data_IF_207877514246
#
_entry.id   IF_207877514246
#
_cell.length_a   1.000
_cell.length_b   1.000
_cell.length_c   1.000
_cell.angle_alpha   90.00
_cell.angle_beta   90.00
_cell.angle_gamma   90.00
#
_symmetry.space_group_name_H-M   'P 1'
#
loop_
_entity.id
_entity.type
_entity.pdbx_description
1 polymer ?
#
# COMPACT_ATOMS: atom_id res chain seq x y z
N UNK A 1 -19.78 20.91 -12.89
CA UNK A 1 -18.21 20.46 -13.13
C UNK A 1 -18.75 18.77 -14.44
N UNK A 2 -17.92 18.88 -15.64
CA UNK A 2 -18.44 17.40 -16.03
C UNK A 2 -17.51 16.03 -15.21
N UNK A 3 -17.34 15.13 -15.92
CA UNK A 3 -17.06 14.06 -15.03
C UNK A 3 -15.82 14.02 -15.61
N UNK A 4 -15.20 14.48 -16.70
CA UNK A 4 -13.72 14.71 -17.49
C UNK A 4 -12.71 15.62 -16.34
N UNK A 5 -13.66 16.29 -15.69
CA UNK A 5 -13.09 17.84 -14.99
C UNK A 5 -12.56 17.03 -13.37
N UNK A 6 -13.78 15.79 -13.20
CA UNK A 6 -13.45 14.93 -11.65
C UNK A 6 -12.21 14.05 -12.18
N UNK A 7 -11.48 13.13 -12.96
CA UNK A 7 -10.59 12.48 -12.95
C UNK A 7 -9.20 13.61 -13.20
N UNK A 8 -9.40 14.62 -13.97
CA UNK A 8 -8.41 15.47 -14.03
C UNK A 8 -7.98 15.40 -12.31
N UNK A 9 -9.04 16.37 -11.53
CA UNK A 9 -8.31 16.94 -10.29
C UNK A 9 -8.37 15.48 -9.65
N UNK A 10 -8.46 14.18 -9.30
CA UNK A 10 -8.08 13.11 -8.90
C UNK A 10 -6.74 12.68 -9.00
N UNK A 11 -6.43 13.15 -10.53
CA UNK A 11 -5.35 13.00 -10.98
C UNK A 11 -3.76 13.67 -10.30
N UNK A 12 -4.74 15.39 -10.29
CA UNK A 12 -3.52 16.42 -9.64
C UNK A 12 -3.48 15.81 -8.12
N UNK A 13 -4.83 15.46 -7.44
CA UNK A 13 -4.20 15.06 -6.09
C UNK A 13 -3.44 13.90 -5.81
N UNK A 14 -3.57 12.90 -6.94
CA UNK A 14 -2.56 11.77 -6.98
C UNK A 14 -0.96 12.04 -6.85
N UNK A 15 -0.70 13.68 -7.70
CA UNK A 15 0.31 14.00 -8.19
C UNK A 15 0.88 14.47 -7.16
N UNK A 16 0.16 15.54 -6.37
CA UNK A 16 0.41 16.26 -5.24
C UNK A 16 0.62 15.36 -3.95
N UNK A 17 -0.15 14.22 -4.22
CA UNK A 17 0.56 13.34 -2.88
C UNK A 17 1.72 12.46 -3.13
N UNK A 18 2.29 12.35 -4.07
CA UNK A 18 3.49 11.52 -4.29
C UNK A 18 4.40 12.65 -4.21
N UNK A 19 4.10 13.60 -4.58
CA UNK A 19 5.15 15.18 -4.54
C UNK A 19 5.46 15.42 -3.06
N UNK A 20 4.57 15.40 -2.24
CA UNK A 20 4.55 15.56 -0.81
C UNK A 20 5.21 14.37 0.02
N UNK A 21 5.20 12.95 -0.65
CA UNK A 21 5.79 11.70 0.02
C UNK A 21 7.65 11.29 -0.44
N UNK A 22 7.76 12.46 -1.73
CA UNK A 22 8.75 11.85 -2.31
C UNK A 22 10.10 13.04 -2.18
N UNK A 23 9.44 14.25 -2.08
CA UNK A 23 10.12 15.74 -2.01
C UNK A 23 10.57 15.62 -1.00
N UNK A 24 10.44 15.06 0.12
CA UNK A 24 11.41 15.99 1.36
C UNK A 24 12.24 14.78 1.57
N UNK A 25 12.48 13.54 1.11
CA UNK A 25 13.10 12.08 0.78
C UNK A 25 14.09 11.69 -0.20
N UNK A 26 14.13 13.14 -1.02
CA UNK A 26 15.09 12.73 -2.58
C UNK A 26 16.86 12.41 -2.13
N UNK A 27 17.26 13.13 -1.10
CA UNK A 27 18.61 12.69 -0.77
C UNK A 27 18.70 11.33 -0.42
N UNK A 28 17.77 10.97 0.67
CA UNK A 28 18.11 9.93 1.50
C UNK A 28 17.44 8.72 0.51
N UNK A 29 16.79 8.90 -0.37
CA UNK A 29 16.42 7.69 -1.62
C UNK A 29 17.68 7.49 -2.33
N UNK A 30 18.46 8.88 -2.76
CA UNK A 30 19.22 8.54 -3.89
C UNK A 30 20.54 7.66 -3.71
N UNK A 31 21.12 7.18 -2.10
CA UNK A 31 21.94 6.39 -2.31
C UNK A 31 21.38 5.11 -1.34
N UNK A 32 21.79 3.77 -1.34
CA UNK A 32 21.77 2.77 -0.56
C UNK A 32 22.73 2.11 0.26
N UNK A 33 22.69 1.87 1.56
CA UNK A 33 21.38 1.91 1.98
C UNK A 33 20.20 2.89 2.32
N UNK A 34 19.25 3.07 1.62
CA UNK A 34 17.93 3.70 1.97
C UNK A 34 18.00 3.64 3.79
N UNK A 35 17.89 5.16 4.42
CA UNK A 35 17.16 5.54 6.04
C UNK A 35 15.84 5.02 6.26
N UNK A 36 15.19 3.65 6.18
CA UNK A 36 14.16 3.61 6.93
C UNK A 36 14.03 3.86 8.26
N UNK A 37 13.13 4.56 8.75
CA UNK A 37 13.25 5.02 9.90
C UNK A 37 12.42 4.00 11.15
N UNK A 38 11.94 3.61 10.44
CA UNK A 38 10.75 2.05 11.29
C UNK A 38 11.33 1.05 11.14
N UNK A 39 11.95 -0.33 12.62
CA UNK A 39 11.97 -1.13 11.96
C UNK A 39 11.46 -1.95 11.18
N UNK A 40 10.36 -2.66 11.14
CA UNK A 40 9.43 -3.03 10.51
C UNK A 40 9.47 -2.71 9.00
N UNK A 41 9.96 -2.11 8.78
CA UNK A 41 10.61 -0.94 7.18
C UNK A 41 11.87 -1.85 7.09
N UNK A 42 12.53 -1.84 7.64
CA UNK A 42 14.24 -2.76 7.45
C UNK A 42 13.31 -4.30 7.21
N UNK A 43 12.78 -4.64 8.30
CA UNK A 43 12.04 -6.30 8.66
C UNK A 43 11.81 -6.75 7.10
N UNK A 44 11.19 -5.82 6.32
CA UNK A 44 10.36 -6.21 4.98
C UNK A 44 11.15 -6.05 4.13
N UNK A 45 12.33 -5.11 4.15
CA UNK A 45 13.32 -5.53 3.33
C UNK A 45 13.89 -6.37 2.62
N UNK A 46 14.59 -6.98 4.19
CA UNK A 46 15.23 -8.18 4.50
C UNK A 46 14.23 -9.28 4.09
N UNK A 47 13.24 -9.47 4.41
CA UNK A 47 12.51 -10.42 4.54
C UNK A 47 12.22 -10.37 2.74
N UNK A 48 12.36 -9.16 1.93
CA UNK A 48 12.15 -9.13 0.33
C UNK A 48 12.97 -9.78 -0.25
N UNK A 49 14.42 -9.36 -0.01
CA UNK A 49 15.80 -9.78 -0.15
C UNK A 49 16.19 -11.33 -0.12
N UNK A 50 15.40 -11.69 0.52
CA UNK A 50 15.79 -13.34 0.89
C UNK A 50 14.60 -14.10 0.05
N UNK A 51 12.94 -13.56 0.09
CA UNK A 51 12.15 -14.12 -1.24
C UNK A 51 13.21 -13.53 -2.38
N UNK A 52 13.68 -12.91 -2.96
CA UNK A 52 14.35 -12.42 -4.37
C UNK A 52 15.75 -13.75 -4.13
N UNK A 53 16.02 -13.59 -3.77
CA UNK A 53 17.91 -14.91 -3.54
C UNK A 53 17.31 -16.29 -4.02
N UNK A 54 16.15 -16.72 -3.68
CA UNK A 54 14.88 -17.80 -4.04
C UNK A 54 13.70 -17.87 -4.90
N UNK A 55 13.78 -16.73 -5.51
CA UNK A 55 12.11 -16.85 -6.00
C UNK A 55 11.75 -17.07 -7.29
N UNK A 56 10.98 -17.77 -6.92
CA UNK A 56 9.82 -17.56 -6.46
C UNK A 56 9.52 -17.96 -5.14
N UNK A 57 10.12 -18.89 -4.42
CA UNK A 57 9.73 -19.51 -2.98
C UNK A 57 9.76 -18.05 -1.77
N UNK A 58 8.93 -18.71 -0.97
CA UNK A 58 8.68 -17.93 0.18
C UNK A 58 8.95 -18.99 1.39
N UNK A 59 9.76 -18.18 2.55
CA UNK A 59 10.45 -18.76 3.44
C UNK A 59 9.26 -19.40 4.63
N UNK A 60 9.66 -20.45 4.81
CA UNK A 60 8.17 -20.69 5.93
C UNK A 60 8.62 -20.25 7.67
N UNK A 61 9.96 -20.46 7.79
CA UNK A 61 10.42 -19.95 9.05
C UNK A 61 11.64 -18.98 9.00
N UNK A 62 11.72 -17.36 9.73
CA UNK A 62 12.62 -16.57 9.62
C UNK A 62 14.04 -17.17 10.71
N UNK A 63 14.94 -18.02 10.59
CA UNK A 63 16.04 -18.20 11.44
C UNK A 63 17.01 -16.88 12.27
N UNK A 64 16.55 -15.89 11.89
CA UNK A 64 17.33 -14.14 11.98
C UNK A 64 16.94 -13.94 12.92
N UNK A 65 15.37 -13.90 13.03
CA UNK A 65 14.42 -13.02 13.83
C UNK A 65 14.84 -13.46 15.58
N UNK A 66 14.75 -14.21 16.14
CA UNK A 66 15.29 -15.31 16.90
C UNK A 66 16.56 -15.60 17.19
N UNK A 67 17.08 -16.04 18.30
CA UNK A 67 18.39 -16.36 18.44
C UNK A 67 18.70 -18.27 18.31
N UNK A 68 17.67 -18.62 19.50
CA UNK A 68 18.00 -19.90 19.65
C UNK A 68 16.81 -20.81 18.87
N UNK A 69 15.51 -19.97 18.12
CA UNK A 69 15.09 -20.89 17.30
C UNK A 69 14.40 -20.28 16.16
N UNK A 70 13.99 -21.48 15.00
CA UNK A 70 13.08 -20.27 14.31
C UNK A 70 11.70 -19.88 14.54
N UNK A 71 11.44 -18.80 14.03
CA UNK A 71 10.07 -18.71 14.43
C UNK A 71 9.75 -17.94 12.95
N UNK A 72 8.24 -18.31 13.15
CA UNK A 72 7.08 -17.75 11.92
C UNK A 72 7.05 -16.75 11.67
N UNK A 73 6.89 -16.03 10.13
CA UNK A 73 6.68 -14.54 10.30
C UNK A 73 5.85 -14.00 10.84
N UNK A 74 5.58 -12.73 11.06
CA UNK A 74 4.85 -12.06 12.23
C UNK A 74 3.97 -11.28 11.54
N UNK A 75 4.35 -11.34 9.89
CA UNK A 75 3.26 -11.03 8.89
C UNK A 75 2.62 -11.64 7.81
N UNK A 76 1.60 -11.52 7.13
CA UNK A 76 1.52 -12.43 5.84
C UNK A 76 2.78 -12.23 4.80
N UNK A 77 2.58 -13.36 4.35
CA UNK A 77 3.83 -13.03 2.91
C UNK A 77 3.37 -12.24 1.70
N UNK A 78 2.22 -11.90 1.88
CA UNK A 78 1.47 -11.21 0.43
C UNK A 78 2.40 -10.00 0.02
N UNK A 79 2.40 -9.21 1.22
CA UNK A 79 3.16 -7.80 1.04
C UNK A 79 4.81 -7.43 0.84
N UNK A 80 5.46 -8.73 1.28
CA UNK A 80 6.91 -8.64 1.34
C UNK A 80 7.08 -9.35 -0.48
N UNK A 81 6.20 -10.27 -0.80
CA UNK A 81 6.25 -11.47 -2.15
C UNK A 81 6.05 -10.15 -3.38
N UNK A 82 4.92 -9.23 -2.82
CA UNK A 82 4.60 -8.46 -4.08
C UNK A 82 5.86 -7.45 -4.30
N UNK A 83 6.50 -6.70 -3.07
CA UNK A 83 7.55 -5.94 -3.37
C UNK A 83 8.63 -6.69 -4.27
N UNK A 84 8.97 -7.83 -3.77
CA UNK A 84 9.94 -8.86 -5.02
C UNK A 84 9.78 -9.53 -6.00
N UNK A 85 7.83 -9.64 -6.48
CA UNK A 85 7.84 -9.27 -7.65
C UNK A 85 7.88 -8.32 -8.68
N UNK A 86 7.95 -7.26 -8.19
CA UNK A 86 7.94 -6.26 -8.70
C UNK A 86 9.41 -5.60 -8.76
N UNK A 87 10.48 -6.07 -8.23
CA UNK A 87 11.81 -5.57 -7.92
C UNK A 87 12.24 -6.38 -8.85
N UNK A 88 11.84 -7.91 -8.63
CA UNK A 88 12.13 -8.76 -9.64
C UNK A 88 12.16 -8.49 -11.33
N UNK A 89 11.06 -8.21 -11.60
CA UNK A 89 10.33 -7.66 -13.00
C UNK A 89 11.45 -6.27 -13.43
N UNK A 90 11.81 -4.93 -12.31
CA UNK A 90 12.21 -4.40 -12.52
C UNK A 90 13.79 -4.48 -12.83
N UNK A 91 13.71 -5.56 -12.04
CA UNK A 91 15.60 -5.61 -12.21
C UNK A 91 15.85 -6.74 -13.29
N UNK A 92 15.05 -7.46 -14.49
CA UNK A 92 15.45 -8.49 -14.84
C UNK A 92 15.49 -9.96 -14.50
N UNK A 93 15.07 -10.11 -12.97
CA UNK A 93 15.58 -11.12 -12.12
C UNK A 93 16.70 -10.98 -11.03
N UNK A 94 17.20 -9.97 -11.38
CA UNK A 94 18.33 -10.09 -10.54
C UNK A 94 17.96 -9.02 -9.31
N UNK A 95 18.81 -10.33 -7.87
CA UNK A 95 19.06 -9.46 -6.79
C UNK A 95 19.49 -7.61 -6.60
N UNK A 96 19.02 -6.89 -5.98
CA UNK A 96 19.25 -5.62 -6.09
C UNK A 96 19.08 -5.07 -4.74
N UNK A 97 19.56 -4.52 -3.91
CA UNK A 97 18.76 -3.81 -2.56
C UNK A 97 18.99 -2.81 -2.46
N UNK A 98 19.10 -1.43 -3.24
CA UNK A 98 18.46 -0.22 -3.80
C UNK A 98 17.54 -0.22 -4.57
N UNK A 99 16.83 -1.00 -5.51
CA UNK A 99 15.69 -1.29 -6.04
C UNK A 99 14.90 -1.78 -5.20
N UNK A 100 14.78 -2.77 -4.35
CA UNK A 100 14.38 -2.80 -3.37
C UNK A 100 13.80 -2.03 -2.22
N UNK A 101 14.47 -1.00 -2.04
CA UNK A 101 14.26 -0.20 -1.32
C UNK A 101 13.62 0.53 -1.75
N UNK A 102 14.12 1.13 -3.23
CA UNK A 102 12.75 2.20 -4.16
C UNK A 102 11.60 1.18 -4.33
N UNK A 103 11.53 0.66 -4.73
CA UNK A 103 10.11 -0.18 -5.04
C UNK A 103 9.14 -0.09 -3.22
N UNK A 104 9.79 -0.03 -2.20
CA UNK A 104 9.05 -0.76 -1.14
C UNK A 104 8.72 0.83 -0.89
N UNK A 105 9.41 1.95 -0.73
CA UNK A 105 9.57 3.53 -0.91
C UNK A 105 8.20 3.71 -1.77
N UNK A 106 8.63 3.10 -2.81
CA UNK A 106 7.37 3.79 -3.92
C UNK A 106 6.10 2.96 -3.89
N UNK A 107 5.31 1.63 -3.28
CA UNK A 107 4.40 1.36 -3.13
C UNK A 107 4.53 2.13 -1.28
N UNK A 108 4.42 2.48 -0.81
CA UNK A 108 3.82 3.32 0.48
C UNK A 108 4.00 4.45 0.05
N UNK A 109 4.79 5.14 -0.61
CA UNK A 109 4.29 6.76 -1.21
C UNK A 109 2.87 6.77 -2.18
N UNK A 110 2.59 5.55 -3.39
CA UNK A 110 1.98 5.13 -4.23
C UNK A 110 0.60 4.80 -3.39
N UNK A 111 0.67 4.23 -2.76
CA UNK A 111 -0.76 3.78 -1.45
C UNK A 111 -1.11 4.97 -1.32
N UNK A 112 -0.37 5.78 -0.11
CA UNK A 112 -0.65 6.99 0.54
C UNK A 112 -1.14 7.87 -0.53
N UNK A 113 -0.94 7.98 -1.73
CA UNK A 113 -1.44 9.21 -2.59
C UNK A 113 -2.77 8.29 -3.60
N UNK A 114 -2.50 7.23 -3.36
CA UNK A 114 -4.25 6.70 -4.09
C UNK A 114 -5.27 6.54 -3.27
N UNK A 115 -5.23 6.61 -1.97
CA UNK A 115 -6.11 7.06 -0.54
C UNK A 115 -7.35 8.24 -1.25
N UNK A 116 -7.08 9.01 -1.90
CA UNK A 116 -8.17 9.91 -2.43
C UNK A 116 -8.95 9.33 -3.66
N UNK A 117 -8.79 8.30 -3.81
CA UNK A 117 -10.15 7.44 -4.99
C UNK A 117 -10.73 6.66 -3.79
N UNK A 118 -10.47 6.05 -3.18
CA UNK A 118 -11.84 5.44 -2.81
C UNK A 118 -12.35 6.19 -1.62
N UNK A 119 -11.99 7.38 -0.77
CA UNK A 119 -12.26 8.52 -0.58
C UNK A 119 -13.44 9.65 -0.97
N UNK A 120 -13.18 9.64 -2.52
CA UNK A 120 -14.21 10.32 -3.33
C UNK A 120 -15.08 9.04 -3.54
N UNK A 121 -15.06 7.81 -3.67
CA UNK A 121 -16.20 7.18 -3.82
C UNK A 121 -16.77 6.79 -3.09
N UNK A 122 -16.44 6.55 -1.66
CA UNK A 122 -17.72 6.90 -0.95
C UNK A 122 -18.14 8.03 -0.40
N UNK A 123 -17.50 9.20 -0.22
CA UNK A 123 -18.18 10.45 0.17
C UNK A 123 -19.18 10.99 -1.03
N UNK A 124 -18.90 10.84 -2.50
CA UNK A 124 -19.96 10.69 -3.50
C UNK A 124 -20.78 10.02 -3.06
N UNK A 125 -21.28 9.14 -2.83
CA UNK A 125 -22.55 8.26 -2.43
C UNK A 125 -23.34 9.11 -1.12
N UNK A 126 -22.48 9.50 -0.12
CA UNK A 126 -23.04 10.26 1.09
C UNK A 126 -23.55 11.61 0.75
N UNK A 127 -22.49 12.26 0.53
CA UNK A 127 -22.46 14.10 0.76
C UNK A 127 -22.54 14.49 -0.75
N UNK A 128 -22.70 13.83 -1.74
CA UNK A 128 -22.33 14.56 -3.18
C UNK A 128 -20.98 15.14 -4.39
N UNK A 129 -20.88 15.33 -4.78
CA UNK A 129 -19.72 15.40 -5.68
C UNK A 129 -18.98 16.33 -4.90
N UNK A 130 -19.34 17.51 -5.11
CA UNK A 130 -18.84 18.78 -3.93
C UNK A 130 -17.98 18.20 -2.89
N UNK A 131 -18.60 18.09 -2.01
CA UNK A 131 -17.59 17.21 -0.48
C UNK A 131 -17.04 16.32 -0.82
N UNK A 132 -17.31 15.69 -1.60
CA UNK A 132 -16.48 14.04 -1.95
C UNK A 132 -15.27 14.95 -2.54
N UNK A 133 -14.88 15.92 -3.76
CA UNK A 133 -13.55 16.34 -3.71
C UNK A 133 -13.21 16.99 -2.44
N UNK A 134 -13.14 17.86 -1.80
CA UNK A 134 -12.76 18.58 -1.02
C UNK A 134 -12.48 17.33 0.02
N UNK A 135 -13.17 16.41 0.42
CA UNK A 135 -12.69 15.03 1.24
C UNK A 135 -11.32 14.12 0.56
N UNK A 136 -11.15 13.93 -0.57
CA UNK A 136 -10.43 12.99 -1.35
C UNK A 136 -8.86 14.42 -1.03
N UNK A 137 -9.35 15.38 -1.83
CA UNK A 137 -7.92 16.52 -1.43
C UNK A 137 -7.80 16.47 0.03
N UNK A 138 -8.43 16.52 1.17
CA UNK A 138 -8.25 16.54 2.44
C UNK A 138 -7.72 15.25 3.23
N UNK A 139 -7.73 13.76 2.00
CA UNK A 139 -7.37 12.83 2.93
C UNK A 139 -5.46 12.51 1.83
N UNK A 140 -5.44 13.19 1.34
CA UNK A 140 -3.63 12.95 1.05
C UNK A 140 -2.82 13.93 2.17
N UNK A 141 -3.68 14.83 2.65
CA UNK A 141 -2.52 15.83 3.46
C UNK A 141 -2.66 15.61 4.82
N UNK A 142 -3.48 14.45 5.22
CA UNK A 142 -3.85 14.08 6.86
C UNK A 142 -2.53 13.94 7.41
N UNK A 143 -2.24 14.41 8.50
CA UNK A 143 -0.74 13.90 9.14
C UNK A 143 -0.81 12.60 9.28
N UNK A 144 -1.45 11.79 9.87
CA UNK A 144 -1.23 10.87 10.18
C UNK A 144 -1.23 9.82 9.30
N UNK A 145 -1.96 9.89 8.05
CA UNK A 145 -1.95 9.51 7.50
C UNK A 145 -0.37 9.28 6.35
N UNK A 146 0.05 10.70 6.21
CA UNK A 146 0.95 10.94 5.74
C UNK A 146 2.30 10.26 6.49
N UNK A 147 2.30 10.20 7.68
CA UNK A 147 3.18 9.94 8.61
C UNK A 147 3.74 8.03 8.14
N UNK A 148 2.10 7.48 8.32
CA UNK A 148 2.64 6.00 7.44
C UNK A 148 2.63 5.68 6.07
N UNK A 149 2.65 6.90 5.60
CA UNK A 149 2.61 6.70 3.98
C UNK A 149 3.86 7.43 3.27
N UNK A 150 4.32 7.61 3.95
CA UNK A 150 6.05 9.11 3.20
C UNK A 150 6.98 7.58 2.66
N UNK A 151 7.61 8.13 1.61
CA UNK A 151 8.47 7.34 1.44
C UNK A 151 9.38 6.66 2.07
N UNK A 152 9.62 7.15 2.81
CA UNK A 152 10.53 6.42 3.97
C UNK A 152 10.22 5.70 5.10
N UNK A 153 8.53 5.52 5.00
CA UNK A 153 7.75 4.46 4.99
C UNK A 153 7.54 2.88 4.48
N UNK A 154 8.15 2.37 4.56
CA UNK A 154 8.08 0.97 3.58
C UNK A 154 7.17 -0.11 3.91
N UNK A 155 6.28 0.25 5.45
CA UNK A 155 5.74 -0.48 5.92
C UNK A 155 3.98 -1.02 4.81
N UNK A 156 3.51 -2.11 4.95
CA UNK A 156 2.02 -2.56 4.65
C UNK A 156 1.08 -1.69 4.91
N UNK A 157 0.92 -1.20 6.06
CA UNK A 157 -0.35 -0.24 6.28
C UNK A 157 -0.57 0.77 5.57
N UNK A 158 0.13 1.42 4.24
CA UNK A 158 -0.02 2.24 3.57
C UNK A 158 -1.12 1.45 2.61
N UNK A 159 -0.78 0.40 2.23
CA UNK A 159 -1.89 -0.56 1.49
C UNK A 159 -2.43 -0.89 1.95
N UNK A 160 -2.77 -1.48 3.23
CA UNK A 160 -3.39 -1.47 4.22
C UNK A 160 -4.97 -1.09 4.57
N UNK A 161 -4.57 0.64 4.33
CA UNK A 161 -5.47 1.68 4.56
C UNK A 161 -6.07 2.17 3.56
N UNK A 162 -5.52 1.59 2.04
CA UNK A 162 -5.89 1.92 0.63
C UNK A 162 -7.13 0.80 0.70
N UNK A 163 -6.92 -0.13 1.00
CA UNK A 163 -7.43 -1.45 0.66
C UNK A 163 -8.77 -1.62 1.45
N UNK A 164 -8.98 -1.19 2.91
CA UNK A 164 -9.58 -0.99 3.98
C UNK A 164 -10.77 0.05 3.46
N UNK A 165 -10.36 0.94 2.89
CA UNK A 165 -11.49 1.96 1.68
C UNK A 165 -11.60 1.27 0.97
N UNK A 166 -11.03 0.81 0.16
CA UNK A 166 -11.90 0.17 -1.08
C UNK A 166 -12.58 -0.87 -0.64
N UNK A 167 -12.40 -1.49 0.30
CA UNK A 167 -13.19 -2.35 0.57
C UNK A 167 -15.05 -1.86 1.42
N UNK A 168 -14.53 -1.04 2.20
CA UNK A 168 -15.82 -0.25 2.54
C UNK A 168 -16.72 0.12 1.25
N UNK A 169 -15.83 0.83 0.40
CA UNK A 169 -16.69 0.83 -0.91
C UNK A 169 -17.36 0.22 -1.36
N UNK A 170 -16.63 -1.38 -1.83
CA UNK A 170 -17.32 -2.11 -2.78
C UNK A 170 -18.46 -2.99 -1.53
N UNK A 171 -17.96 -2.80 -0.05
CA UNK A 171 -19.14 -3.47 1.28
C UNK A 171 -20.82 -2.52 0.67
N UNK A 172 -20.76 -1.05 0.44
CA UNK A 172 -21.72 -0.17 0.14
C UNK A 172 -21.97 -0.60 -1.45
N UNK A 173 -21.40 -1.00 -2.34
CA UNK A 173 -21.93 -1.70 -3.80
C UNK A 173 -22.39 -2.55 -3.31
N UNK A 174 -22.24 -3.61 -2.86
CA UNK A 174 -22.86 -5.03 -1.93
C UNK A 174 -24.41 -4.47 -1.55
N UNK A 175 -24.26 -3.66 -1.31
CA UNK A 175 -25.70 -3.37 -0.19
C UNK A 175 -26.53 -2.55 -0.76
N UNK A 176 -26.42 -1.90 -2.02
CA UNK A 176 -27.08 -0.99 -2.93
C UNK A 176 -27.64 -2.20 -4.10
N UNK A 177 -26.96 -3.35 -4.32
CA UNK A 177 -26.71 -4.20 -5.69
C UNK A 177 -25.77 -5.28 -5.35
N UNK A 178 -27.42 -6.55 -5.04
CA UNK A 178 -26.52 -7.40 -4.48
C UNK A 178 -26.52 -8.72 -5.75
N UNK A 179 -25.66 -8.17 -6.98
CA UNK A 179 -25.43 -9.01 -8.04
C UNK A 179 -24.15 -9.60 -7.90
N UNK A 180 -24.12 -10.42 -8.81
CA UNK A 180 -22.93 -11.26 -8.64
C UNK A 180 -21.70 -10.98 -8.35
N UNK A 181 -21.51 -10.13 -9.80
CA UNK A 181 -20.43 -9.05 -9.84
C UNK A 181 -19.39 -7.93 -8.57
N UNK A 182 -20.96 -7.20 -8.19
CA UNK A 182 -20.23 -6.74 -6.51
C UNK A 182 -20.01 -7.63 -5.67
N UNK A 183 -20.97 -8.82 -5.51
CA UNK A 183 -20.70 -9.43 -4.27
C UNK A 183 -18.83 -10.09 -4.46
N UNK A 184 -18.30 -10.69 -5.78
CA UNK A 184 -17.45 -10.95 -6.16
C UNK A 184 -15.98 -10.01 -5.70
N UNK A 185 -16.19 -8.48 -6.29
CA UNK A 185 -15.35 -7.52 -6.01
C UNK A 185 -15.53 -7.29 -4.60
N UNK A 186 -16.28 -7.35 -3.79
CA UNK A 186 -15.91 -7.42 -2.47
C UNK A 186 -15.45 -8.66 -1.34
N UNK A 187 -15.31 -9.67 -2.45
CA UNK A 187 -14.64 -10.88 -1.79
C UNK A 187 -12.93 -10.65 -1.84
N UNK A 188 -13.20 -9.95 -3.39
CA UNK A 188 -11.92 -10.13 -3.65
C UNK A 188 -10.91 -9.15 -3.31
N UNK A 189 -11.09 -7.86 -2.54
CA UNK A 189 -11.29 -6.89 -1.87
C UNK A 189 -11.05 -7.67 -0.32
N UNK A 190 -11.77 -8.06 0.01
CA UNK A 190 -11.48 -9.14 1.84
C UNK A 190 -10.48 -9.84 1.42
N UNK A 191 -9.79 -10.46 0.42
CA UNK A 191 -8.89 -11.24 0.30
C UNK A 191 -7.67 -10.74 0.58
N UNK A 192 -7.60 -9.85 -0.71
CA UNK A 192 -6.75 -9.07 -0.66
C UNK A 192 -5.93 -8.50 0.39
N UNK A 193 -7.35 -7.70 1.55
CA UNK A 193 -6.54 -7.48 2.83
C UNK A 193 -6.55 -8.21 3.68
N UNK A 194 -7.08 -9.30 3.73
CA UNK A 194 -6.38 -10.71 4.95
C UNK A 194 -5.12 -10.86 4.26
N UNK A 195 -4.78 -11.33 2.92
CA UNK A 195 -3.29 -11.21 2.96
C UNK A 195 -2.52 -10.30 2.94
N UNK A 196 -3.13 -9.19 3.29
CA UNK A 196 -1.77 -7.50 3.88
C UNK A 196 -1.98 -7.68 5.18
N UNK A 197 -2.57 -7.93 5.96
CA UNK A 197 -2.73 -7.67 7.30
C UNK A 197 -3.59 -8.76 7.75
N UNK A 198 -2.95 -9.78 8.70
CA UNK A 198 -3.68 -10.66 9.63
C UNK A 198 -5.12 -9.81 10.81
N UNK A 199 -4.50 -8.51 10.77
CA UNK A 199 -5.45 -7.60 12.08
C UNK A 199 -7.19 -7.11 11.03
N UNK A 200 -6.88 -7.09 9.93
CA UNK A 200 -8.28 -7.08 9.10
C UNK A 200 -9.33 -7.80 9.47
N UNK A 201 -9.43 -9.04 10.19
CA UNK A 201 -10.71 -9.36 10.61
C UNK A 201 -11.28 -8.15 11.95
N UNK A 202 -10.87 -7.19 12.20
CA UNK A 202 -11.60 -6.21 12.32
C UNK A 202 -12.40 -5.28 11.24
N UNK A 203 -12.30 -5.44 9.83
CA UNK A 203 -13.05 -4.95 8.78
C UNK A 203 -14.22 -6.19 8.17
N UNK A 204 -13.85 -6.94 9.15
CA UNK A 204 -14.84 -8.26 8.16
C UNK A 204 -15.85 -8.80 8.63
#
# INVERSE_FOLDING_TARGET
MSRFSEKILLFFFILIGLLLRYLPFLNELAESPVLFYQPDNLYYVRRVMTILNNFPEIPKFDYYLNYSEAVDFPSPPFYPFFLSLVSWIITLGKTNLHVVELVTSGVAALSGSLICIPVYLISKKIMGKKYALMASFISVFMPLHYWYTNAIDGDHHALESLMALFLFNSFMEVYKDNSLKEITKFAICLLIIFLIWQGAILYA
#
